data_IF_998051897535
#
_entry.id   IF_998051897535
#
_cell.length_a   1.000
_cell.length_b   1.000
_cell.length_c   1.000
_cell.angle_alpha   90.00
_cell.angle_beta   90.00
_cell.angle_gamma   90.00
#
_symmetry.space_group_name_H-M   'P 1'
#
loop_
_entity.id
_entity.type
_entity.pdbx_description
1 polymer ?
#
# COMPACT_ATOMS: atom_id res chain seq x y z
N UNK A 1 -0.06 -16.86 -86.42
CA UNK A 1 -1.59 -16.35 -86.06
C UNK A 1 -1.42 -15.53 -84.49
N UNK A 2 -2.62 -14.89 -84.38
CA UNK A 2 -2.41 -13.84 -82.69
C UNK A 2 -1.31 -13.57 -82.13
N UNK A 3 -1.03 -12.42 -82.16
CA UNK A 3 -0.99 -11.65 -80.62
C UNK A 3 -1.71 -12.24 -79.92
N UNK A 4 -0.80 -11.98 -78.51
CA UNK A 4 -1.53 -10.96 -77.21
C UNK A 4 -0.36 -10.37 -76.74
N UNK A 5 -0.32 -9.37 -75.86
CA UNK A 5 0.77 -8.55 -74.84
C UNK A 5 0.45 -9.10 -73.66
N UNK A 6 1.68 -9.24 -72.46
CA UNK A 6 1.07 -8.28 -71.55
C UNK A 6 3.07 -8.19 -70.79
N UNK A 7 3.19 -7.27 -70.87
CA UNK A 7 4.55 -6.61 -70.05
C UNK A 7 3.73 -6.41 -68.35
N UNK A 8 4.54 -7.37 -67.93
CA UNK A 8 4.85 -7.37 -66.56
C UNK A 8 5.92 -7.29 -65.59
N UNK A 9 6.46 -5.95 -65.18
CA UNK A 9 7.93 -6.05 -64.47
C UNK A 9 7.74 -6.43 -62.69
N UNK A 10 8.69 -6.93 -62.29
CA UNK A 10 8.45 -7.32 -60.98
C UNK A 10 10.26 -7.37 -60.80
N UNK A 11 10.61 -6.66 -59.93
CA UNK A 11 11.71 -6.25 -59.32
C UNK A 11 12.82 -7.04 -58.45
N UNK A 12 13.69 -7.69 -58.40
CA UNK A 12 14.64 -7.98 -57.68
C UNK A 12 15.01 -7.13 -56.65
N UNK A 13 14.59 -7.07 -55.93
CA UNK A 13 15.41 -6.54 -54.92
C UNK A 13 15.88 -6.56 -53.41
N UNK A 14 16.96 -6.79 -52.84
CA UNK A 14 17.21 -8.18 -51.87
C UNK A 14 17.33 -7.99 -50.55
N UNK A 15 17.16 -9.10 -49.74
CA UNK A 15 17.26 -8.96 -48.48
C UNK A 15 18.46 -8.03 -47.82
N UNK A 16 18.58 -6.77 -47.34
CA UNK A 16 19.23 -6.47 -47.13
C UNK A 16 19.04 -6.37 -45.58
N UNK A 17 19.95 -7.50 -44.82
CA UNK A 17 19.76 -8.27 -42.95
C UNK A 17 20.36 -7.05 -42.83
N UNK A 18 19.38 -6.16 -42.55
CA UNK A 18 20.46 -5.23 -41.36
C UNK A 18 20.30 -5.88 -39.42
N UNK A 19 21.50 -6.41 -39.37
CA UNK A 19 21.85 -6.58 -38.29
C UNK A 19 22.15 -5.39 -37.33
N UNK A 20 21.14 -4.56 -36.65
CA UNK A 20 20.99 -4.20 -35.37
C UNK A 20 21.40 -4.13 -34.24
N UNK A 21 22.69 -4.28 -33.70
CA UNK A 21 23.18 -4.74 -32.30
C UNK A 21 22.49 -4.44 -31.45
N UNK A 22 21.46 -5.65 -30.98
CA UNK A 22 20.81 -5.40 -29.92
C UNK A 22 22.11 -5.10 -28.34
N UNK A 23 22.15 -3.86 -28.26
CA UNK A 23 23.18 -3.88 -27.04
C UNK A 23 22.06 -4.39 -25.56
N UNK A 24 22.87 -5.38 -24.82
CA UNK A 24 22.71 -5.90 -24.33
C UNK A 24 22.15 -4.93 -22.80
N UNK A 25 20.75 -4.38 -22.34
CA UNK A 25 20.80 -3.08 -21.54
C UNK A 25 21.24 -4.26 -20.09
N UNK A 26 22.46 -3.43 -19.76
CA UNK A 26 22.83 -4.20 -18.65
C UNK A 26 22.14 -3.47 -17.02
N UNK A 27 21.22 -4.43 -17.08
CA UNK A 27 20.42 -4.09 -15.72
C UNK A 27 21.77 -4.18 -14.33
N UNK A 28 21.94 -3.03 -14.03
CA UNK A 28 23.02 -2.61 -13.21
C UNK A 28 22.00 -3.25 -11.50
N UNK A 29 21.94 -4.50 -11.58
CA UNK A 29 21.00 -4.95 -9.35
C UNK A 29 22.14 -4.25 -9.05
N UNK A 30 21.56 -3.55 -8.31
CA UNK A 30 22.66 -2.79 -7.23
C UNK A 30 21.96 -3.79 -5.76
N UNK A 31 23.21 -4.42 -5.73
CA UNK A 31 22.71 -5.40 -4.51
C UNK A 31 23.27 -5.34 -3.03
N UNK A 32 23.11 -3.75 -2.78
CA UNK A 32 23.02 -3.60 -1.46
C UNK A 32 21.93 -3.37 -0.99
N UNK A 33 21.81 -3.19 0.16
CA UNK A 33 20.35 -3.29 0.68
C UNK A 33 19.89 -1.71 0.23
N UNK A 34 18.27 -1.59 0.30
CA UNK A 34 17.68 -0.60 -0.60
C UNK A 34 17.78 0.56 0.85
N UNK A 35 18.40 2.23 0.99
CA UNK A 35 18.45 2.86 2.07
C UNK A 35 16.47 3.17 2.71
N UNK A 36 16.83 2.37 3.72
CA UNK A 36 15.49 2.94 4.87
C UNK A 36 15.50 4.23 5.07
N UNK A 37 14.36 5.01 5.48
CA UNK A 37 13.94 6.17 6.10
C UNK A 37 13.17 5.74 6.99
N UNK A 38 13.50 6.29 8.49
CA UNK A 38 12.66 6.32 9.53
C UNK A 38 12.30 7.67 9.43
N UNK A 39 11.06 7.86 10.07
CA UNK A 39 10.13 8.94 10.19
C UNK A 39 8.92 8.64 11.09
N UNK A 40 8.41 9.78 11.77
CA UNK A 40 7.06 9.90 12.54
C UNK A 40 6.60 10.43 12.58
N UNK A 41 4.81 10.20 12.54
CA UNK A 41 3.65 10.52 12.63
C UNK A 41 2.97 11.01 14.00
N UNK A 42 1.96 11.16 14.07
CA UNK A 42 0.89 10.94 15.22
C UNK A 42 -0.40 11.36 14.04
N UNK A 43 -0.72 9.85 14.50
CA UNK A 43 -1.98 9.80 13.91
C UNK A 43 -3.57 10.36 14.46
N UNK A 44 -3.89 11.27 14.21
CA UNK A 44 -4.89 11.72 15.26
C UNK A 44 -6.42 11.33 14.67
N UNK A 45 -7.32 10.65 15.29
CA UNK A 45 -8.56 10.19 14.93
C UNK A 45 -9.35 11.80 15.12
N UNK A 46 -10.11 11.66 14.00
CA UNK A 46 -11.07 13.09 14.12
C UNK A 46 -12.71 12.34 13.36
N UNK A 47 -12.68 11.54 13.18
CA UNK A 47 -13.73 10.08 12.80
C UNK A 47 -13.40 8.89 12.79
N UNK A 48 -14.61 7.99 13.64
CA UNK A 48 -14.40 6.78 13.75
C UNK A 48 -16.17 6.47 13.62
N UNK A 49 -16.39 5.09 13.13
CA UNK A 49 -17.53 4.44 13.31
C UNK A 49 -17.38 2.96 13.29
N UNK A 50 -18.34 2.09 13.92
CA UNK A 50 -18.66 0.56 14.51
C UNK A 50 -19.66 0.19 13.72
N UNK A 51 -19.54 -0.72 12.62
CA UNK A 51 -20.50 -1.62 12.39
C UNK A 51 -20.38 -3.24 12.79
N UNK A 52 -21.36 -3.51 13.51
CA UNK A 52 -21.69 -4.40 14.03
C UNK A 52 -22.52 -4.58 13.29
N UNK A 53 -22.67 -6.46 12.60
CA UNK A 53 -22.53 -6.71 11.32
C UNK A 53 -24.05 -7.97 11.88
N UNK A 54 -24.35 -8.08 13.19
CA UNK A 54 -25.03 -9.22 13.61
C UNK A 54 -26.03 -8.51 14.12
N UNK A 55 -26.31 -7.35 14.55
CA UNK A 55 -27.28 -6.57 15.46
C UNK A 55 -27.05 -7.05 17.10
N UNK A 56 -25.58 -8.07 17.58
CA UNK A 56 -26.46 -8.59 19.24
C UNK A 56 -25.05 -8.03 19.69
N UNK A 57 -24.66 -6.64 19.44
CA UNK A 57 -23.53 -5.52 20.03
C UNK A 57 -22.69 -6.63 20.92
N UNK A 58 -22.58 -7.08 20.87
CA UNK A 58 -20.70 -7.93 20.58
C UNK A 58 -19.91 -8.24 19.34
N UNK A 59 -18.75 -8.09 19.94
CA UNK A 59 -17.84 -8.71 18.88
C UNK A 59 -18.15 -9.85 17.93
N UNK A 60 -18.39 -9.83 16.42
CA UNK A 60 -18.78 -10.60 15.96
C UNK A 60 -18.09 -10.84 14.40
N UNK A 61 -17.91 -11.93 13.79
CA UNK A 61 -17.06 -12.25 12.55
C UNK A 61 -17.65 -11.30 11.75
N UNK A 62 -16.76 -10.36 10.83
CA UNK A 62 -17.32 -9.71 10.03
C UNK A 62 -17.89 -7.88 10.62
N UNK A 63 -17.99 -7.69 11.99
CA UNK A 63 -17.70 -6.24 12.51
C UNK A 63 -16.39 -5.09 11.64
N UNK A 64 -17.24 -4.18 11.32
CA UNK A 64 -15.97 -3.48 11.11
C UNK A 64 -16.01 -2.22 11.80
N UNK A 65 -14.40 -1.62 11.94
CA UNK A 65 -14.23 -0.56 12.63
C UNK A 65 -13.59 0.37 11.61
N UNK A 66 -14.08 1.30 11.22
CA UNK A 66 -13.90 2.55 10.08
C UNK A 66 -12.90 3.72 10.63
N UNK A 67 -11.91 3.98 10.36
CA UNK A 67 -10.95 5.34 11.41
C UNK A 67 -10.61 6.14 10.73
N UNK A 68 -10.75 7.80 10.66
CA UNK A 68 -10.58 8.57 9.55
C UNK A 68 -9.78 9.53 10.47
N UNK A 69 -8.64 10.52 9.89
CA UNK A 69 -7.82 11.18 10.65
C UNK A 69 -6.82 12.55 10.28
N UNK A 70 -6.11 13.05 11.29
CA UNK A 70 -5.54 14.04 10.32
C UNK A 70 -3.90 13.30 10.52
N UNK A 71 -3.34 13.36 10.36
CA UNK A 71 -1.41 12.89 10.39
C UNK A 71 -0.81 13.84 11.13
N UNK A 72 0.17 14.08 11.83
CA UNK A 72 0.91 15.23 12.41
C UNK A 72 2.56 15.11 12.57
N UNK A 73 3.19 16.26 12.31
CA UNK A 73 4.34 15.93 12.13
C UNK A 73 4.80 17.08 13.56
N UNK A 74 5.41 17.18 14.28
CA UNK A 74 5.59 18.31 15.35
C UNK A 74 4.50 18.85 15.73
N UNK A 75 3.56 18.15 15.76
CA UNK A 75 1.97 18.87 16.43
C UNK A 75 1.53 19.61 14.77
N UNK A 76 2.03 19.89 13.80
CA UNK A 76 1.34 20.44 12.53
C UNK A 76 0.98 19.69 11.53
N UNK A 77 -0.20 19.63 11.19
CA UNK A 77 -1.07 18.44 10.03
C UNK A 77 -0.07 18.64 8.80
N UNK A 78 0.25 17.51 8.33
CA UNK A 78 1.06 17.00 7.57
C UNK A 78 0.00 16.38 5.91
N UNK A 79 -1.06 15.98 6.58
CA UNK A 79 -2.00 15.20 5.78
C UNK A 79 -3.01 14.51 6.58
N UNK A 80 -3.93 13.40 5.91
CA UNK A 80 -4.59 12.48 6.53
C UNK A 80 -4.68 11.19 6.62
N UNK A 81 -5.24 10.29 7.30
CA UNK A 81 -5.30 9.11 6.85
C UNK A 81 -6.70 8.36 7.08
N UNK A 82 -6.71 7.53 6.45
CA UNK A 82 -8.02 6.17 6.86
C UNK A 82 -7.72 4.74 6.57
N UNK A 83 -8.35 4.16 7.53
CA UNK A 83 -8.53 2.78 7.37
C UNK A 83 -9.48 1.91 7.69
N UNK A 84 -9.82 0.68 7.31
CA UNK A 84 -10.54 0.00 7.79
C UNK A 84 -9.99 -1.10 8.21
N UNK A 85 -10.83 -1.69 9.34
CA UNK A 85 -10.37 -2.94 10.25
C UNK A 85 -11.53 -4.16 10.33
N UNK A 86 -11.41 -5.06 9.74
CA UNK A 86 -12.75 -6.15 9.90
C UNK A 86 -12.32 -7.22 10.96
N UNK A 87 -13.07 -7.84 12.11
CA UNK A 87 -12.87 -8.82 12.76
C UNK A 87 -13.33 -10.00 11.87
N UNK A 88 -11.89 -11.09 11.80
CA UNK A 88 -11.65 -12.14 10.95
C UNK A 88 -12.00 -13.35 11.59
N UNK A 89 -11.79 -13.53 13.11
CA UNK A 89 -11.88 -14.53 13.83
C UNK A 89 -12.26 -13.93 15.76
N UNK A 90 -13.15 -14.34 16.39
CA UNK A 90 -13.43 -13.98 17.41
C UNK A 90 -13.13 -14.91 18.08
N UNK A 91 -12.62 -15.07 19.85
CA UNK A 91 -11.87 -15.93 20.92
C UNK A 91 -12.60 -15.46 22.18
N UNK A 92 -12.52 -17.05 22.89
CA UNK A 92 -12.80 -16.45 24.73
C UNK A 92 -12.60 -14.93 25.25
N UNK A 93 -12.83 -14.10 26.08
CA UNK A 93 -12.56 -13.17 26.64
C UNK A 93 -12.15 -11.35 25.64
N UNK A 94 -13.49 -11.32 24.72
CA UNK A 94 -12.95 -10.61 24.06
C UNK A 94 -12.00 -10.14 23.61
N UNK A 95 -11.13 -11.25 22.79
CA UNK A 95 -9.76 -11.53 22.29
C UNK A 95 -10.69 -11.50 20.83
N UNK A 96 -10.31 -10.82 20.09
CA UNK A 96 -10.34 -11.04 18.25
C UNK A 96 -9.15 -10.62 17.27
N UNK A 97 -9.47 -11.32 16.30
CA UNK A 97 -8.68 -11.31 14.83
C UNK A 97 -8.58 -9.96 13.85
N UNK A 98 -8.08 -9.11 13.66
CA UNK A 98 -8.34 -8.20 13.09
C UNK A 98 -7.80 -8.23 11.81
N UNK A 99 -7.88 -7.55 10.78
CA UNK A 99 -7.41 -7.37 9.27
C UNK A 99 -7.36 -5.75 8.84
N UNK A 100 -6.96 -5.17 8.90
CA UNK A 100 -6.49 -3.83 8.82
C UNK A 100 -5.89 -3.73 7.69
N UNK A 101 -6.62 -3.07 6.57
CA UNK A 101 -6.52 -1.76 5.53
C UNK A 101 -6.54 -0.32 5.59
N UNK A 102 -5.45 0.19 5.10
CA UNK A 102 -5.47 1.85 5.28
C UNK A 102 -4.46 2.55 4.29
N UNK A 103 -4.52 4.02 4.31
CA UNK A 103 -4.00 4.36 3.52
C UNK A 103 -3.05 5.97 4.69
N UNK A 104 -2.31 6.18 4.50
CA UNK A 104 -1.59 7.41 4.62
C UNK A 104 -1.66 8.30 3.72
N UNK A 105 -2.06 9.59 3.49
CA UNK A 105 -2.66 10.94 2.33
C UNK A 105 -1.53 12.13 2.78
N UNK A 106 -0.29 12.02 1.91
CA UNK A 106 0.60 12.86 2.16
C UNK A 106 1.03 13.79 0.93
N UNK A 107 1.06 15.32 1.41
CA UNK A 107 1.55 15.90 0.09
C UNK A 107 2.41 15.03 -0.73
N UNK A 108 3.39 14.43 -0.81
CA UNK A 108 4.06 13.66 -1.88
C UNK A 108 3.52 12.78 -2.58
N UNK A 109 2.34 12.32 -2.15
CA UNK A 109 1.68 11.11 -2.50
C UNK A 109 1.25 10.24 -0.93
N UNK A 110 0.62 9.05 -1.76
CA UNK A 110 -0.33 8.41 -0.69
C UNK A 110 0.83 7.07 0.08
N UNK A 111 0.76 6.59 0.87
CA UNK A 111 1.33 5.04 1.41
C UNK A 111 0.17 4.28 2.13
N UNK A 112 0.36 2.95 1.12
CA UNK A 112 -0.77 2.02 1.72
C UNK A 112 -0.53 0.67 2.37
N UNK A 113 -1.07 0.61 3.44
CA UNK A 113 -0.67 -0.07 4.46
C UNK A 113 -1.62 -1.15 4.44
N UNK A 114 -1.22 -2.95 5.44
CA UNK A 114 -2.25 -3.41 5.51
C UNK A 114 -1.36 -4.90 6.87
N UNK A 115 -2.13 -4.99 7.75
CA UNK A 115 -1.93 -5.97 8.77
C UNK A 115 -2.83 -6.95 9.07
N UNK A 116 -2.44 -7.98 10.53
CA UNK A 116 -3.30 -8.78 11.15
C UNK A 116 -2.73 -8.38 12.55
N UNK A 117 -3.30 -8.60 13.31
CA UNK A 117 -2.83 -8.40 15.19
C UNK A 117 -4.48 -8.74 15.05
N UNK A 118 -4.34 -9.00 16.45
CA UNK A 118 -5.15 -9.43 17.55
C UNK A 118 -5.40 -8.21 18.80
N UNK A 119 -6.20 -8.43 19.37
CA UNK A 119 -6.66 -6.93 20.13
C UNK A 119 -8.03 -7.67 21.32
N UNK A 120 -7.80 -6.85 22.60
CA UNK A 120 -8.53 -7.18 23.83
C UNK A 120 -9.49 -6.29 23.96
N UNK A 121 -10.18 -6.19 24.99
CA UNK A 121 -10.56 -5.42 26.13
C UNK A 121 -9.79 -4.25 26.27
N UNK A 122 -8.46 -4.38 26.46
CA UNK A 122 -7.26 -3.60 26.47
C UNK A 122 -6.55 -2.69 25.33
N UNK A 123 -7.11 -3.10 24.43
CA UNK A 123 -6.85 -2.80 22.71
C UNK A 123 -5.46 -3.42 22.73
N UNK A 124 -4.95 -3.48 20.88
CA UNK A 124 -4.33 -4.11 20.66
C UNK A 124 -3.07 -3.96 20.97
N UNK A 125 -2.22 -3.01 21.67
CA UNK A 125 -0.96 -2.88 22.27
C UNK A 125 -0.36 -2.12 21.44
N UNK A 126 0.99 -2.44 21.13
CA UNK A 126 1.85 -2.18 19.73
C UNK A 126 1.72 -2.77 18.49
N UNK A 127 1.07 -2.47 17.21
CA UNK A 127 1.04 -3.10 16.01
C UNK A 127 2.16 -2.67 15.15
N UNK A 128 2.59 -3.55 13.93
CA UNK A 128 3.44 -3.82 13.13
C UNK A 128 2.33 -3.91 11.80
N UNK A 129 2.39 -3.30 10.65
CA UNK A 129 1.52 -2.84 9.87
C UNK A 129 2.57 -2.81 8.39
N UNK A 130 2.28 -3.62 7.87
CA UNK A 130 3.25 -4.02 6.47
C UNK A 130 2.54 -2.45 5.26
N UNK A 131 3.71 -2.21 4.87
CA UNK A 131 3.72 -1.02 3.57
C UNK A 131 3.13 -1.95 2.46
N UNK A 132 2.65 -1.86 2.04
CA UNK A 132 2.51 -2.58 0.58
C UNK A 132 1.95 -2.06 -0.60
N UNK A 133 2.57 -0.51 -0.37
CA UNK A 133 2.69 0.35 -2.10
C UNK A 133 2.52 2.03 -1.59
N UNK A 134 2.43 2.44 -2.54
CA UNK A 134 1.71 3.76 -2.98
C UNK A 134 1.85 4.90 -3.66
N UNK A 135 1.21 6.45 -4.02
CA UNK A 135 1.55 6.69 -5.12
C UNK A 135 2.44 8.19 -5.09
N UNK A 136 2.72 8.93 -6.21
CA UNK A 136 3.73 9.68 -6.39
C UNK A 136 5.37 9.18 -5.75
N UNK A 137 5.52 10.28 -4.89
CA UNK A 137 6.84 10.27 -4.40
C UNK A 137 7.15 8.67 -3.19
N UNK A 138 6.04 7.87 -3.53
CA UNK A 138 5.64 6.62 -2.68
C UNK A 138 5.36 5.58 -3.60
N UNK A 139 5.82 5.61 -5.05
CA UNK A 139 5.00 4.25 -5.58
C UNK A 139 5.92 3.19 -5.77
N UNK A 140 7.07 2.97 -5.30
CA UNK A 140 7.73 2.02 -4.68
C UNK A 140 7.85 1.62 -3.15
N UNK A 141 7.02 2.02 -2.36
CA UNK A 141 7.23 2.20 -1.51
C UNK A 141 6.60 0.72 -0.50
N UNK A 142 8.19 0.60 0.46
CA UNK A 142 7.34 -1.02 1.22
C UNK A 142 8.27 -1.13 1.80
N UNK A 143 8.39 -1.49 2.98
CA UNK A 143 8.55 -2.03 4.95
C UNK A 143 7.64 -1.70 5.82
N UNK A 144 7.51 -1.44 6.61
CA UNK A 144 6.06 -1.34 7.70
C UNK A 144 5.89 0.04 8.25
N UNK A 145 5.06 0.04 9.21
CA UNK A 145 4.55 1.28 9.87
C UNK A 145 4.29 0.32 11.94
N UNK A 146 5.12 1.10 12.69
CA UNK A 146 4.65 0.90 14.29
C UNK A 146 4.21 1.73 14.61
N UNK A 147 2.67 1.33 14.84
CA UNK A 147 1.93 1.87 15.72
C UNK A 147 1.43 1.12 16.83
N UNK A 148 1.24 2.76 17.84
CA UNK A 148 1.33 2.72 18.96
C UNK A 148 0.32 3.67 19.58
N UNK A 149 -0.49 3.11 19.99
CA UNK A 149 -1.71 4.04 20.65
C UNK A 149 -1.50 4.89 21.86
N UNK A 150 -1.00 6.01 21.95
CA UNK A 150 -0.45 6.83 23.27
C UNK A 150 -1.79 8.09 23.59
N UNK A 151 -2.44 8.05 23.16
CA UNK A 151 -4.07 8.07 23.76
C UNK A 151 -5.25 7.87 23.30
N UNK A 152 -6.47 7.46 23.64
CA UNK A 152 -7.65 7.31 22.97
C UNK A 152 -8.01 7.76 21.97
N UNK A 153 -7.15 9.13 20.81
CA UNK A 153 -7.63 9.44 20.04
C UNK A 153 -5.94 9.86 18.68
N UNK A 154 -5.19 9.60 19.34
CA UNK A 154 -3.68 9.78 18.92
C UNK A 154 -3.24 8.47 19.09
N UNK A 155 -2.48 7.62 17.88
CA UNK A 155 -1.89 6.80 17.64
C UNK A 155 -0.32 6.79 17.07
N UNK A 156 1.05 6.94 17.79
CA UNK A 156 1.81 7.11 16.94
C UNK A 156 2.43 6.25 16.33
N UNK A 157 2.94 6.31 15.03
CA UNK A 157 3.14 6.01 13.67
C UNK A 157 5.02 6.04 13.71
N UNK A 158 5.65 5.29 13.83
CA UNK A 158 7.42 5.26 13.60
C UNK A 158 7.03 4.79 11.94
N UNK A 159 7.56 4.99 10.91
CA UNK A 159 7.37 4.40 9.51
C UNK A 159 8.70 4.23 9.10
N UNK A 160 9.12 2.93 8.77
CA UNK A 160 9.97 2.27 8.11
C UNK A 160 9.97 1.84 7.10
N UNK A 161 10.87 2.97 6.30
CA UNK A 161 10.16 3.37 4.48
C UNK A 161 11.06 2.86 3.56
N UNK A 162 11.10 1.84 2.55
CA UNK A 162 12.28 1.17 1.78
C UNK A 162 11.06 1.99 0.14
N UNK A 163 12.35 2.18 -0.41
CA UNK A 163 11.90 3.18 -1.67
C UNK A 163 12.76 3.50 -3.29
#
# INVERSE_FOLDING_TARGET
MRHFKHVGLSAATGLAALLVCSHPASASSSTGPEPERVFQLVARQTQSRSIDVDESSRPSQGDEFIVSGDLLLEGSKVGNFGDVCTITRTAPGDEVDLQCVGSLSLSPGQITFQGRFTTTAAGPGEVSLAITGGTGSYRTAHGFIHAENVSNRDTRLTVHLIR
#
